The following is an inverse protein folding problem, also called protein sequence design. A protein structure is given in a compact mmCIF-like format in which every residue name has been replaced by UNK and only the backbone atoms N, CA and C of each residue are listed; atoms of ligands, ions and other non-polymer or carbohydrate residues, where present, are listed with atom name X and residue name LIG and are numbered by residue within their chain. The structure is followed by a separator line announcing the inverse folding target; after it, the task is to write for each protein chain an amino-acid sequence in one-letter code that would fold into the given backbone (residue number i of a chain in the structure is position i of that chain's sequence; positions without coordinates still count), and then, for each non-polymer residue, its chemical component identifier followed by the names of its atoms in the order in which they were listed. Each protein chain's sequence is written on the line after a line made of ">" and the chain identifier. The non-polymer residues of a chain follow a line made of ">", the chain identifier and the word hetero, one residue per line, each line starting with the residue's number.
data_IF_589218985197
#
_entry.id   IF_589218985197
#
_cell.length_a   1.000
_cell.length_b   1.000
_cell.length_c   1.000
_cell.angle_alpha   90.00
_cell.angle_beta   90.00
_cell.angle_gamma   90.00
#
_symmetry.space_group_name_H-M   'P 1'
#
loop_
_entity.id
_entity.type
_entity.pdbx_description
1 polymer ?
#
# COMPACT_ATOMS: atom_id res chain seq x y z
N UNK A 1 0.66 51.78 -35.36
CA UNK A 1 0.06 50.30 -35.64
C UNK A 1 0.77 49.03 -35.17
N UNK A 2 2.31 49.47 -35.45
CA UNK A 2 3.44 48.62 -35.57
C UNK A 2 3.87 48.24 -33.48
N UNK A 3 3.47 49.42 -33.37
CA UNK A 3 3.69 49.81 -31.41
C UNK A 3 2.36 48.87 -30.61
N UNK A 4 1.26 48.80 -31.17
CA UNK A 4 0.09 48.58 -30.85
C UNK A 4 0.25 46.86 -31.14
N UNK A 5 0.57 46.48 -32.20
CA UNK A 5 0.96 44.96 -32.44
C UNK A 5 1.99 44.44 -31.31
N UNK A 6 3.28 45.14 -31.19
CA UNK A 6 4.26 44.72 -30.02
C UNK A 6 3.56 44.85 -28.72
N UNK A 7 3.21 45.61 -28.25
CA UNK A 7 2.36 45.61 -27.12
C UNK A 7 1.14 43.99 -26.76
N UNK A 8 0.34 44.16 -27.96
CA UNK A 8 -0.28 42.58 -27.93
C UNK A 8 0.74 41.06 -27.80
N UNK A 9 1.59 41.35 -28.60
CA UNK A 9 2.66 40.26 -28.62
C UNK A 9 3.25 39.85 -27.20
N UNK A 10 3.88 40.81 -26.65
CA UNK A 10 4.45 41.09 -24.72
C UNK A 10 3.59 40.67 -23.92
N UNK A 11 1.72 41.17 -24.21
CA UNK A 11 1.05 40.44 -23.25
C UNK A 11 0.44 39.00 -23.33
N UNK A 12 0.79 38.33 -24.56
CA UNK A 12 0.83 36.98 -25.39
C UNK A 12 1.76 36.22 -24.65
N UNK A 13 2.58 36.90 -24.51
CA UNK A 13 3.78 36.23 -24.27
C UNK A 13 4.10 35.87 -22.54
N UNK A 14 3.41 36.92 -21.81
CA UNK A 14 3.35 37.11 -20.52
C UNK A 14 2.21 35.71 -20.57
N UNK A 15 1.46 35.97 -21.00
CA UNK A 15 -0.08 34.81 -20.68
C UNK A 15 0.50 33.50 -20.82
N UNK A 16 1.26 32.95 -21.40
CA UNK A 16 2.07 31.65 -22.00
C UNK A 16 3.32 31.13 -20.84
N UNK A 17 3.52 32.00 -20.13
CA UNK A 17 4.66 31.71 -18.90
C UNK A 17 3.79 31.28 -17.84
N UNK A 18 2.36 31.61 -17.46
CA UNK A 18 1.29 31.56 -16.16
C UNK A 18 1.17 29.86 -16.69
N UNK A 19 1.52 29.13 -17.18
CA UNK A 19 0.92 27.73 -17.50
C UNK A 19 2.47 26.76 -17.16
N UNK A 20 3.02 26.99 -16.55
CA UNK A 20 4.05 26.39 -16.34
C UNK A 20 4.32 25.80 -15.10
N UNK A 21 2.82 25.85 -14.84
CA UNK A 21 2.63 25.36 -12.74
C UNK A 21 3.12 24.12 -13.11
N UNK A 22 4.17 23.05 -13.25
CA UNK A 22 4.47 21.38 -12.77
C UNK A 22 3.47 21.01 -12.08
N UNK A 23 2.29 20.64 -12.25
CA UNK A 23 1.07 20.08 -11.08
C UNK A 23 1.42 18.71 -10.60
N UNK A 24 3.15 18.55 -10.44
CA UNK A 24 3.68 17.33 -9.95
C UNK A 24 3.82 17.39 -8.21
N UNK A 25 2.78 16.74 -7.97
CA UNK A 25 2.79 16.50 -6.61
C UNK A 25 4.33 16.52 -6.04
N UNK A 26 4.40 16.67 -4.58
CA UNK A 26 5.63 16.69 -4.30
C UNK A 26 5.69 15.47 -3.47
N UNK A 27 6.81 15.22 -2.64
CA UNK A 27 7.02 13.51 -2.08
C UNK A 27 6.48 13.75 -0.84
N UNK A 28 6.28 14.78 -0.41
CA UNK A 28 5.34 15.19 1.02
C UNK A 28 3.80 14.92 0.92
N UNK A 29 3.21 15.46 -0.25
CA UNK A 29 1.98 15.27 -0.48
C UNK A 29 1.47 14.23 -1.07
N UNK A 30 2.65 13.35 -1.68
CA UNK A 30 2.12 12.03 -2.08
C UNK A 30 2.29 10.95 -0.80
N UNK A 31 3.12 11.59 0.06
CA UNK A 31 3.13 10.72 1.46
C UNK A 31 2.14 11.07 2.31
N UNK A 32 0.88 12.23 2.23
CA UNK A 32 0.37 12.51 3.25
C UNK A 32 -1.02 11.82 1.85
N UNK A 33 -1.61 11.98 1.14
CA UNK A 33 -2.12 11.32 -0.09
C UNK A 33 -2.11 9.22 0.91
N UNK A 34 -1.07 8.79 0.75
CA UNK A 34 -0.54 7.11 0.86
C UNK A 34 -1.30 7.57 2.65
N UNK A 35 -1.00 7.93 3.15
CA UNK A 35 -1.40 7.95 4.89
C UNK A 35 -2.93 8.02 4.78
N UNK A 36 -3.56 9.17 4.17
CA UNK A 36 -4.89 9.31 4.36
C UNK A 36 -6.20 8.02 3.52
N UNK A 37 -5.42 7.72 2.52
CA UNK A 37 -5.80 6.14 1.88
C UNK A 37 -5.64 5.34 2.74
N UNK A 38 -4.79 5.24 3.28
CA UNK A 38 -4.73 3.87 4.58
C UNK A 38 -5.93 4.12 5.45
N UNK A 39 -5.90 5.33 6.17
CA UNK A 39 -6.48 5.47 7.31
C UNK A 39 -7.92 5.68 6.57
N UNK A 40 -8.33 6.11 5.49
CA UNK A 40 -9.60 5.75 4.67
C UNK A 40 -10.33 4.65 4.57
N UNK A 41 -9.30 3.24 4.39
CA UNK A 41 -9.71 2.10 4.56
C UNK A 41 -9.80 1.67 5.67
N UNK A 42 -9.04 2.00 6.33
CA UNK A 42 -9.18 1.16 8.00
C UNK A 42 -10.56 1.93 8.39
N UNK A 43 -11.00 2.81 7.99
CA UNK A 43 -12.41 3.43 8.51
C UNK A 43 -13.47 2.64 7.70
N UNK A 44 -13.45 2.57 6.55
CA UNK A 44 -14.32 2.55 5.56
C UNK A 44 -14.75 0.74 5.23
N UNK A 45 -13.44 -0.31 5.76
CA UNK A 45 -13.37 -2.01 6.09
C UNK A 45 -13.58 -2.46 7.45
N UNK A 46 -14.19 -0.84 8.24
CA UNK A 46 -14.43 -1.11 9.48
C UNK A 46 -13.25 -1.77 10.42
N UNK A 47 -12.56 -1.87 10.18
CA UNK A 47 -11.01 -2.40 10.57
C UNK A 47 -10.24 -2.18 12.17
N UNK A 48 -10.43 -3.25 12.98
CA UNK A 48 -10.44 -2.74 14.40
C UNK A 48 -8.76 -3.04 14.39
N UNK A 49 -7.84 -1.54 14.63
CA UNK A 49 -6.10 -1.58 15.31
C UNK A 49 -5.85 -2.17 16.64
N UNK A 50 -5.08 -3.01 16.49
CA UNK A 50 -4.67 -3.43 17.83
C UNK A 50 -3.30 -3.25 17.93
N UNK A 51 -2.32 -2.96 18.94
CA UNK A 51 -1.38 -2.77 19.57
C UNK A 51 -0.44 -4.03 19.16
N UNK A 52 0.75 -3.91 18.60
CA UNK A 52 2.08 -4.96 18.37
C UNK A 52 1.80 -5.45 20.17
N UNK A 53 1.46 -4.57 21.31
CA UNK A 53 1.89 -5.36 22.63
C UNK A 53 0.68 -6.05 22.71
N UNK A 54 -0.49 -5.62 22.36
CA UNK A 54 -1.83 -6.68 22.43
C UNK A 54 -1.54 -7.52 21.77
N UNK A 55 -0.79 -8.06 20.38
CA UNK A 55 -1.02 -8.77 19.44
C UNK A 55 -0.27 -10.23 20.51
N UNK A 56 1.06 -9.56 20.87
CA UNK A 56 2.04 -10.34 21.88
C UNK A 56 1.24 -10.99 22.84
N UNK A 57 0.95 -10.46 23.84
CA UNK A 57 -0.02 -10.81 24.57
C UNK A 57 -1.78 -12.24 24.14
N UNK A 58 -1.83 -11.62 22.95
CA UNK A 58 -3.17 -12.58 22.52
C UNK A 58 -2.31 -13.51 21.43
N UNK A 59 -1.13 -14.54 22.24
CA UNK A 59 -0.71 -15.71 21.53
C UNK A 59 -0.27 -15.20 20.07
N UNK A 60 0.20 -13.52 19.52
CA UNK A 60 0.38 -13.14 18.23
C UNK A 60 -0.31 -13.87 17.03
N UNK A 61 -1.32 -13.63 17.90
CA UNK A 61 -2.93 -13.94 16.56
C UNK A 61 -3.22 -12.53 16.87
N UNK A 62 -4.42 -12.39 15.59
CA UNK A 62 -5.50 -11.51 15.44
C UNK A 62 -7.34 -12.41 15.29
N UNK A 63 -8.04 -11.44 15.62
CA UNK A 63 -9.91 -12.03 16.21
C UNK A 63 -10.07 -11.60 14.27
N UNK A 64 -10.30 -12.68 13.59
CA UNK A 64 -10.58 -12.45 12.26
C UNK A 64 -12.25 -12.31 12.54
N UNK A 65 -12.80 -12.53 13.06
CA UNK A 65 -14.41 -12.19 13.66
C UNK A 65 -14.62 -10.51 13.94
N UNK A 66 -13.76 -10.14 14.48
CA UNK A 66 -13.95 -8.81 14.97
C UNK A 66 -12.66 -7.74 13.95
N UNK A 67 -12.27 -8.16 12.95
CA UNK A 67 -11.54 -7.64 11.60
C UNK A 67 -10.20 -7.38 12.33
N UNK A 68 -9.53 -8.13 13.31
CA UNK A 68 -8.42 -7.49 13.68
C UNK A 68 -7.40 -7.10 13.02
N UNK A 69 -6.59 -5.95 12.61
CA UNK A 69 -5.33 -5.67 12.34
C UNK A 69 -4.27 -5.33 13.12
N UNK A 70 -2.96 -5.92 13.48
CA UNK A 70 -1.89 -5.04 14.16
C UNK A 70 -1.42 -4.71 13.40
N UNK A 71 -0.94 -3.45 14.24
CA UNK A 71 0.14 -2.49 13.76
C UNK A 71 1.22 -2.54 13.77
N UNK A 72 2.14 -3.06 13.11
CA UNK A 72 3.51 -3.16 13.39
C UNK A 72 4.14 -2.45 13.49
N UNK A 73 5.81 -1.89 14.55
CA UNK A 73 6.47 -0.75 14.57
C UNK A 73 6.69 -0.44 13.55
N UNK A 74 6.98 -1.13 12.13
CA UNK A 74 7.45 -0.91 10.66
C UNK A 74 6.44 0.08 10.11
N UNK A 75 5.09 0.22 10.44
CA UNK A 75 3.78 0.78 10.04
C UNK A 75 2.92 -0.21 9.22
N UNK A 76 3.62 -1.17 8.76
CA UNK A 76 2.60 -2.24 8.61
C UNK A 76 1.38 -2.72 9.15
N UNK A 77 0.22 -2.86 8.95
CA UNK A 77 -0.99 -3.65 9.57
C UNK A 77 -0.75 -5.17 8.71
N UNK A 78 -1.28 -5.82 9.83
CA UNK A 78 -0.98 -7.47 9.40
C UNK A 78 -2.29 -7.55 9.73
N UNK A 79 -3.28 -8.78 9.44
CA UNK A 79 -4.09 -9.50 9.64
C UNK A 79 -3.95 -11.19 9.46
N UNK A 80 -3.74 -11.79 10.65
CA UNK A 80 -3.68 -13.61 10.71
C UNK A 80 -4.71 -14.11 10.43
N UNK A 81 -5.04 -14.70 8.98
CA UNK A 81 -6.29 -15.51 9.40
C UNK A 81 -6.31 -16.80 9.55
N UNK A 82 -5.07 -17.38 9.30
CA UNK A 82 -4.48 -18.44 9.91
C UNK A 82 -3.22 -19.01 10.42
N UNK A 83 -2.87 -19.46 11.35
CA UNK A 83 -1.39 -19.99 11.69
C UNK A 83 -0.67 -20.94 10.83
N UNK A 84 -0.95 -21.51 10.48
CA UNK A 84 -0.51 -22.96 9.94
C UNK A 84 -0.48 -23.82 10.95
N UNK A 85 0.37 -24.33 10.56
CA UNK A 85 0.76 -25.82 11.22
C UNK A 85 1.40 -25.51 12.84
N UNK A 86 0.80 -26.20 13.76
CA UNK A 86 1.26 -26.36 15.28
C UNK A 86 2.57 -27.23 15.58
N UNK A 87 2.98 -27.85 14.45
CA UNK A 87 4.15 -29.30 14.89
C UNK A 87 5.46 -28.34 13.99
N UNK A 88 6.24 -28.06 15.13
CA UNK A 88 7.09 -27.13 14.92
C UNK A 88 8.40 -27.72 13.96
N UNK A 89 8.12 -29.53 13.27
CA UNK A 89 8.81 -29.87 12.34
C UNK A 89 8.60 -28.98 10.87
N UNK A 90 7.50 -27.90 10.81
CA UNK A 90 6.47 -27.65 10.01
C UNK A 90 7.69 -26.07 9.92
N UNK A 91 8.04 -26.20 10.68
CA UNK A 91 8.92 -24.45 10.72
C UNK A 91 9.70 -24.02 9.41
N UNK A 92 9.10 -23.04 8.44
CA UNK A 92 10.01 -23.28 7.76
C UNK A 92 11.68 -22.41 8.09
N UNK A 93 12.26 -22.95 7.70
CA UNK A 93 13.95 -22.78 7.61
C UNK A 93 14.47 -22.28 6.55
N UNK A 94 16.08 -21.46 6.60
CA UNK A 94 16.59 -21.18 5.81
C UNK A 94 16.97 -21.53 5.08
N UNK A 95 16.87 -21.08 3.79
CA UNK A 95 17.10 -21.24 2.30
C UNK A 95 15.91 -22.80 1.84
N UNK A 96 14.79 -22.74 2.60
CA UNK A 96 13.39 -22.95 2.31
C UNK A 96 12.87 -22.32 1.15
N UNK A 97 12.65 -23.27 -0.17
CA UNK A 97 11.68 -22.62 -0.76
C UNK A 97 10.26 -22.32 -0.69
N UNK A 98 9.72 -21.50 -1.00
CA UNK A 98 8.17 -20.92 -0.27
C UNK A 98 7.28 -20.84 -1.71
N UNK A 99 6.29 -21.13 -1.68
CA UNK A 99 5.41 -21.12 -2.41
C UNK A 99 3.90 -20.19 -2.46
N UNK A 100 3.74 -18.91 -2.73
CA UNK A 100 3.23 -18.17 -2.70
C UNK A 100 2.18 -17.68 -3.55
N UNK A 101 0.94 -17.30 -3.30
CA UNK A 101 -0.41 -17.24 -3.48
C UNK A 101 -1.12 -15.67 -3.14
N UNK A 102 -0.69 -14.73 -4.08
CA UNK A 102 -1.32 -13.84 -3.31
C UNK A 102 -2.26 -12.77 -4.12
N UNK A 103 -2.77 -11.77 -3.68
CA UNK A 103 -3.23 -10.64 -4.43
C UNK A 103 -2.88 -9.26 -4.28
N UNK A 104 -2.59 -8.34 -4.92
CA UNK A 104 -2.14 -6.78 -4.41
C UNK A 104 -3.28 -6.20 -5.27
N UNK A 105 -3.56 -4.87 -3.82
CA UNK A 105 -4.31 -3.77 -4.21
C UNK A 105 -3.84 -2.54 -4.11
N UNK A 106 -3.94 -1.71 -5.08
CA UNK A 106 -3.56 -0.68 -4.66
C UNK A 106 -4.61 0.04 -4.18
N UNK A 107 -4.49 0.85 -2.40
CA UNK A 107 -5.30 1.74 -1.82
C UNK A 107 -5.99 3.21 -3.19
N UNK A 108 -4.56 3.62 -3.13
CA UNK A 108 -4.56 4.82 -4.02
C UNK A 108 -6.03 4.58 -5.36
N UNK A 109 -5.47 3.64 -6.12
CA UNK A 109 -6.04 3.12 -7.53
C UNK A 109 -7.36 2.86 -7.24
N UNK A 110 -7.32 1.95 -6.10
CA UNK A 110 -8.74 1.15 -5.41
C UNK A 110 -9.01 0.29 -6.88
N UNK A 111 -7.60 -0.51 -7.23
CA UNK A 111 -7.69 -1.55 -8.08
C UNK A 111 -7.08 -2.31 -8.00
N UNK A 112 -7.17 -4.13 -8.36
CA UNK A 112 -6.12 -5.39 -8.18
C UNK A 112 -4.61 -4.74 -9.29
N UNK A 113 -3.74 -5.00 -8.38
CA UNK A 113 -2.44 -4.46 -10.01
C UNK A 113 -1.84 -5.47 -9.83
N UNK A 114 -1.56 -6.44 -8.90
CA UNK A 114 -1.14 -8.23 -9.30
C UNK A 114 -2.03 -9.26 -8.91
N UNK A 115 -2.24 -9.98 -9.06
CA UNK A 115 -2.84 -11.36 -8.83
C UNK A 115 -2.31 -12.68 -9.61
N UNK A 116 -2.35 -13.48 -8.49
CA UNK A 116 -1.91 -14.78 -9.29
C UNK A 116 -3.05 -16.45 -8.64
N UNK A 117 -3.77 -15.57 -8.17
CA UNK A 117 -4.94 -16.52 -7.59
C UNK A 117 -6.06 -17.22 -8.70
N UNK A 118 -6.52 -16.24 -9.87
CA UNK A 118 -7.28 -17.16 -10.65
C UNK A 118 -5.93 -17.90 -11.40
N UNK A 119 -4.68 -18.18 -11.19
CA UNK A 119 -4.02 -19.17 -12.43
C UNK A 119 -4.05 -20.31 -11.11
N UNK A 120 -4.83 -21.76 -11.91
CA UNK A 120 -4.19 -23.15 -10.44
C UNK A 120 -3.04 -23.33 -10.96
N UNK A 121 -1.81 -23.40 -11.74
CA UNK A 121 -0.70 -23.08 -12.05
C UNK A 121 0.45 -22.74 -11.89
N UNK A 122 0.34 -21.45 -11.94
CA UNK A 122 0.98 -20.13 -11.71
C UNK A 122 1.08 -20.15 -10.31
N UNK A 123 2.35 -20.27 -9.15
CA UNK A 123 2.58 -19.44 -8.22
C UNK A 123 4.03 -19.13 -8.40
N UNK A 124 4.17 -17.87 -7.12
CA UNK A 124 5.55 -17.48 -6.87
C UNK A 124 6.33 -17.69 -5.95
N UNK A 125 7.23 -17.86 -6.35
CA UNK A 125 8.31 -18.69 -5.47
C UNK A 125 9.43 -17.56 -5.21
N UNK A 126 10.04 -17.87 -3.54
CA UNK A 126 11.05 -16.98 -3.21
C UNK A 126 11.78 -18.11 -2.21
N UNK A 127 13.10 -18.02 -1.84
CA UNK A 127 13.86 -18.65 -0.94
C UNK A 127 13.62 -17.88 0.82
N UNK A 128 13.26 -18.15 1.38
CA UNK A 128 13.11 -17.40 2.99
C UNK A 128 14.71 -17.80 3.22
N UNK A 129 14.77 -16.31 3.38
CA UNK A 129 16.01 -15.38 4.43
C UNK A 129 16.02 -15.04 5.68
N UNK A 130 16.97 -15.31 6.60
CA UNK A 130 16.85 -14.86 7.62
C UNK A 130 18.12 -14.07 7.81
#
# INVERSE_FOLDING_TARGET
>A
MKKLTLFFLSLLACGLAFQACDNTKTYAEMLEDEKDAIKAFIRDSSITVISQTEFYRNDSTTDVNKNEYVQLASGVYMQIINKGSTNLADTVKANDQILVRFSEYSLMDKVVTVSNLDYAEVVDEFNYRV
#
